data_IF_333113961228
#
_entry.id   IF_333113961228
#
_cell.length_a   1.000
_cell.length_b   1.000
_cell.length_c   1.000
_cell.angle_alpha   90.00
_cell.angle_beta   90.00
_cell.angle_gamma   90.00
#
_symmetry.space_group_name_H-M   'P 1'
#
loop_
_entity.id
_entity.type
_entity.pdbx_description
1 polymer ?
#
# COMPACT_ATOMS: atom_id res chain seq x y z
N UNK A 1 -0.38 -2.09 0.17
CA UNK A 1 -0.54 -2.70 1.36
C UNK A 1 -1.43 -2.60 1.75
N UNK A 2 -2.01 -3.27 3.07
CA UNK A 2 -3.22 -2.41 3.28
C UNK A 2 -3.13 -1.85 4.22
N UNK A 3 -4.02 -1.12 5.02
CA UNK A 3 -3.54 0.02 5.97
C UNK A 3 -4.10 -0.87 7.60
N UNK A 4 -2.93 -0.40 8.13
CA UNK A 4 -3.18 -1.49 9.47
C UNK A 4 -3.63 -0.23 10.79
N UNK A 5 -4.08 -0.79 11.89
CA UNK A 5 -4.36 -0.44 13.28
C UNK A 5 -3.39 0.55 13.69
N UNK A 6 -1.95 0.12 13.50
CA UNK A 6 -0.37 0.72 13.35
C UNK A 6 -0.31 1.71 13.05
N UNK A 7 -0.91 1.79 11.29
CA UNK A 7 -1.17 3.51 10.52
C UNK A 7 -1.93 4.05 11.16
N UNK A 8 -2.71 3.35 11.55
CA UNK A 8 -3.77 4.72 11.60
C UNK A 8 -3.45 5.21 13.49
N UNK A 9 -2.77 4.65 14.01
CA UNK A 9 -2.24 5.47 15.51
C UNK A 9 -1.31 6.79 14.97
N UNK A 10 -0.76 6.50 13.79
CA UNK A 10 0.09 7.61 13.24
C UNK A 10 -0.71 8.35 13.33
N UNK A 11 -2.06 8.52 12.53
CA UNK A 11 -2.81 9.90 11.86
C UNK A 11 -2.91 10.93 13.32
N UNK A 12 -3.23 12.04 12.36
CA UNK A 12 -3.01 13.69 13.33
C UNK A 12 -3.93 13.50 14.18
N UNK A 13 -5.42 12.71 14.02
CA UNK A 13 -6.19 12.66 15.43
C UNK A 13 -6.08 11.59 16.11
N UNK A 14 -5.51 10.50 15.81
CA UNK A 14 -5.42 9.25 16.93
C UNK A 14 -4.02 9.49 17.31
N UNK A 15 -3.36 10.20 17.00
CA UNK A 15 -1.65 9.80 17.91
C UNK A 15 -1.33 10.65 19.21
N UNK A 16 -2.75 11.56 19.71
CA UNK A 16 -2.49 11.38 21.05
C UNK A 16 -3.30 10.30 22.05
N UNK A 17 -4.22 9.17 21.15
CA UNK A 17 -4.97 8.49 21.69
C UNK A 17 -3.70 7.22 21.90
N UNK A 18 -3.93 6.33 23.47
CA UNK A 18 -3.52 5.44 23.39
C UNK A 18 -4.00 3.95 23.24
N UNK A 19 -3.26 3.08 22.71
CA UNK A 19 -3.19 1.93 22.94
C UNK A 19 -3.32 0.92 24.58
N UNK A 20 -4.43 0.97 24.64
CA UNK A 20 -4.65 0.19 26.13
C UNK A 20 -4.60 -1.21 26.22
N UNK A 21 -5.07 -2.29 25.43
CA UNK A 21 -5.09 -3.75 25.28
C UNK A 21 -4.69 -3.63 23.84
N UNK A 22 -4.58 -5.47 23.52
CA UNK A 22 -5.04 -6.33 22.07
C UNK A 22 -3.71 -5.41 21.47
N UNK A 23 -2.18 -4.75 21.78
CA UNK A 23 -1.24 -5.02 20.78
C UNK A 23 -0.88 -5.76 19.90
N UNK A 24 -0.79 -7.46 20.06
CA UNK A 24 -0.55 -8.35 19.37
C UNK A 24 -2.00 -7.75 17.57
N UNK A 25 -2.59 -7.11 18.13
CA UNK A 25 -3.82 -7.15 16.90
C UNK A 25 -3.35 -5.95 16.17
N UNK A 26 -2.34 -5.17 16.66
CA UNK A 26 -2.61 -3.87 15.90
C UNK A 26 -1.54 -3.69 14.30
N UNK A 27 -1.35 -4.96 13.49
CA UNK A 27 -0.87 -5.59 12.54
C UNK A 27 -2.34 -6.12 11.42
N UNK A 28 -3.29 -5.98 11.81
CA UNK A 28 -4.57 -6.10 11.26
C UNK A 28 -5.24 -4.88 10.10
N UNK A 29 -5.80 -5.25 9.18
CA UNK A 29 -5.91 -4.52 8.12
C UNK A 29 -6.98 -3.72 8.43
N UNK A 30 -7.23 -2.39 8.47
CA UNK A 30 -8.41 -1.73 7.95
C UNK A 30 -9.14 -1.01 6.76
N UNK A 31 -10.43 -1.16 6.43
CA UNK A 31 -10.46 -1.43 5.09
C UNK A 31 -11.30 -0.27 5.37
N UNK A 32 -12.49 0.51 6.67
CA UNK A 32 -13.08 1.01 6.59
C UNK A 32 -13.58 1.59 8.33
N UNK A 33 -13.61 2.29 8.91
CA UNK A 33 -14.47 3.20 10.24
C UNK A 33 -15.96 3.19 10.15
N UNK A 34 -16.28 2.21 11.25
CA UNK A 34 -17.78 2.48 11.52
C UNK A 34 -18.20 2.92 13.15
N UNK A 35 -18.83 3.47 12.97
CA UNK A 35 -19.40 4.29 14.95
C UNK A 35 -20.48 3.09 15.10
N UNK A 36 -20.34 2.67 16.35
CA UNK A 36 -21.12 1.71 16.84
C UNK A 36 -22.21 2.21 18.82
N UNK A 37 -22.88 2.93 18.79
CA UNK A 37 -24.20 3.50 19.38
C UNK A 37 -24.66 2.27 19.56
N UNK A 38 -24.38 1.56 20.49
CA UNK A 38 -25.53 0.27 21.38
C UNK A 38 -26.73 0.54 21.70
N UNK A 39 -27.93 0.69 21.26
CA UNK A 39 -28.69 0.27 21.74
C UNK A 39 -29.17 -0.71 22.95
N UNK A 40 -29.60 -1.97 22.09
CA UNK A 40 -29.91 -3.52 22.36
C UNK A 40 -28.96 -4.51 21.47
N UNK A 41 -28.09 -5.56 22.32
CA UNK A 41 -27.43 -6.64 22.31
C UNK A 41 -28.49 -7.46 21.28
N UNK A 42 -29.63 -7.33 21.00
CA UNK A 42 -30.43 -8.46 20.06
C UNK A 42 -30.78 -7.82 18.97
N UNK A 43 -30.33 -6.89 18.25
CA UNK A 43 -30.21 -6.02 17.36
C UNK A 43 -28.61 -6.09 16.23
N UNK A 44 -28.20 -6.89 16.71
CA UNK A 44 -26.62 -6.95 15.92
C UNK A 44 -26.92 -8.19 15.20
N UNK A 45 -27.27 -8.05 14.12
CA UNK A 45 -27.23 -8.80 12.79
C UNK A 45 -26.18 -8.99 12.55
N UNK A 46 -25.66 -10.17 12.03
CA UNK A 46 -24.12 -10.45 11.50
C UNK A 46 -24.00 -9.29 10.30
N UNK A 47 -24.64 -8.79 9.85
CA UNK A 47 -25.12 -7.86 8.62
C UNK A 47 -24.13 -6.71 8.66
N UNK A 48 -24.32 -6.17 10.40
CA UNK A 48 -23.95 -4.73 10.63
C UNK A 48 -22.06 -4.53 10.34
N UNK A 49 -21.69 -5.30 10.39
CA UNK A 49 -20.03 -5.34 10.56
C UNK A 49 -19.55 -6.10 9.36
N UNK A 50 -19.21 -5.64 8.35
CA UNK A 50 -18.24 -6.66 6.92
C UNK A 50 -16.95 -6.98 7.57
N UNK A 51 -16.65 -6.50 8.83
CA UNK A 51 -15.20 -7.23 8.72
C UNK A 51 -13.97 -5.56 8.40
N UNK A 52 -12.91 -6.34 9.12
CA UNK A 52 -11.53 -5.38 9.34
C UNK A 52 -12.23 -3.42 9.55
N UNK A 53 -12.93 -3.35 9.84
CA UNK A 53 -13.65 -2.10 10.58
C UNK A 53 -12.94 -1.69 11.58
N UNK A 54 -12.32 -0.32 11.60
CA UNK A 54 -12.22 -0.15 12.88
C UNK A 54 -13.43 0.60 13.75
N UNK A 55 -14.01 0.43 14.33
CA UNK A 55 -15.16 0.45 15.22
C UNK A 55 -14.60 2.00 16.13
N UNK A 56 -15.69 2.85 16.07
CA UNK A 56 -15.52 4.12 17.37
C UNK A 56 -16.56 3.86 18.10
N UNK A 57 -16.40 4.02 19.29
CA UNK A 57 -17.81 4.20 20.01
C UNK A 57 -17.38 4.67 21.86
N UNK A 58 -18.29 5.42 22.10
CA UNK A 58 -18.44 5.82 23.64
C UNK A 58 -18.84 5.06 24.51
N UNK A 59 -19.32 4.10 24.45
CA UNK A 59 -20.34 2.84 25.07
C UNK A 59 -21.31 3.27 25.94
N UNK A 60 -22.15 4.10 26.04
CA UNK A 60 -23.00 5.20 26.96
C UNK A 60 -23.78 4.22 27.17
N UNK A 61 -24.75 3.82 26.89
CA UNK A 61 -25.77 2.76 26.84
C UNK A 61 -25.21 1.85 27.97
N UNK A 62 -23.97 0.95 27.94
CA UNK A 62 -23.65 -0.11 28.47
C UNK A 62 -22.34 0.72 29.63
N UNK A 63 -22.36 2.18 29.52
CA UNK A 63 -21.31 2.83 30.44
C UNK A 63 -20.97 1.70 31.92
N UNK A 64 -22.15 1.37 32.59
CA UNK A 64 -21.98 0.95 34.05
C UNK A 64 -21.98 -0.79 33.81
N UNK A 65 -22.05 -1.68 32.70
CA UNK A 65 -22.35 -2.76 32.80
C UNK A 65 -21.04 -2.96 31.77
N UNK A 66 -20.21 -3.63 32.65
CA UNK A 66 -18.60 -4.11 32.81
C UNK A 66 -18.85 -5.65 31.73
N UNK A 67 -19.42 -6.02 32.03
CA UNK A 67 -19.64 -7.49 31.67
C UNK A 67 -20.20 -7.39 30.02
N UNK A 68 -20.96 -6.54 30.00
CA UNK A 68 -22.03 -6.32 28.57
C UNK A 68 -20.96 -5.82 27.88
N UNK A 69 -20.02 -4.73 28.34
CA UNK A 69 -19.02 -4.17 27.59
C UNK A 69 -18.01 -5.56 27.33
N UNK A 70 -17.51 -6.50 27.71
CA UNK A 70 -16.94 -7.34 27.55
C UNK A 70 -17.05 -8.68 26.56
N UNK A 71 -18.63 -8.69 26.38
CA UNK A 71 -19.52 -9.16 25.77
C UNK A 71 -19.76 -8.85 24.39
N UNK A 72 -19.37 -7.15 24.27
CA UNK A 72 -19.37 -6.63 22.75
C UNK A 72 -18.21 -6.43 22.16
N UNK A 73 -17.04 -6.12 23.03
CA UNK A 73 -15.37 -6.66 22.63
C UNK A 73 -14.95 -8.48 21.83
N UNK A 74 -15.70 -9.31 22.36
CA UNK A 74 -15.98 -10.63 22.12
C UNK A 74 -16.61 -10.66 20.75
N UNK A 75 -18.29 -10.06 20.63
CA UNK A 75 -18.73 -10.13 19.75
C UNK A 75 -18.06 -9.59 18.33
N UNK A 76 -17.70 -8.17 18.74
CA UNK A 76 -16.80 -7.38 17.66
C UNK A 76 -15.27 -7.99 16.78
N UNK A 77 -14.97 -8.66 17.82
CA UNK A 77 -13.90 -9.49 17.38
C UNK A 77 -14.39 -10.54 16.48
N UNK A 78 -15.18 -11.67 16.90
CA UNK A 78 -15.84 -12.63 15.96
C UNK A 78 -16.63 -12.16 14.78
N UNK A 79 -16.59 -10.69 14.57
CA UNK A 79 -17.19 -10.16 12.99
C UNK A 79 -16.12 -9.32 13.04
N UNK A 80 -15.10 -10.02 13.23
CA UNK A 80 -13.86 -9.54 12.11
C UNK A 80 -12.99 -8.37 11.98
N UNK A 81 -13.95 -7.37 13.38
CA UNK A 81 -13.19 -5.80 13.56
C UNK A 81 -11.89 -5.95 13.33
N UNK A 82 -11.72 -4.59 13.46
CA UNK A 82 -10.06 -4.42 13.04
C UNK A 82 -9.59 -3.87 14.93
N UNK A 83 -10.55 -3.20 15.56
CA UNK A 83 -10.07 -2.96 16.68
C UNK A 83 -10.93 -1.55 16.96
N UNK A 84 -10.96 -1.22 18.45
CA UNK A 84 -12.06 -0.14 18.80
C UNK A 84 -11.57 0.67 20.01
N UNK A 85 -11.65 1.91 19.06
CA UNK A 85 -11.52 3.28 19.90
C UNK A 85 -12.90 4.06 20.47
N UNK A 86 -12.42 4.38 22.20
CA UNK A 86 -12.67 4.57 22.86
C UNK A 86 -13.09 6.02 22.98
N UNK A 87 -14.07 6.49 23.06
CA UNK A 87 -14.08 8.28 23.10
C UNK A 87 -15.08 8.20 24.13
N UNK A 88 -14.76 9.95 24.84
CA UNK A 88 -15.06 10.59 26.35
C UNK A 88 -15.17 9.81 27.12
N UNK A 89 -13.67 9.04 27.54
CA UNK A 89 -13.30 8.38 28.80
C UNK A 89 -13.10 9.47 29.43
N UNK A 90 -13.35 9.75 31.13
CA UNK A 90 -13.71 10.15 32.12
C UNK A 90 -14.64 11.31 32.03
N UNK A 91 -15.61 10.88 30.91
CA UNK A 91 -16.91 12.19 30.76
C UNK A 91 -17.87 10.95 30.87
N UNK A 92 -17.80 10.08 29.78
CA UNK A 92 -19.45 9.23 29.75
C UNK A 92 -18.67 8.12 30.44
N UNK A 93 -17.67 7.24 30.16
CA UNK A 93 -17.21 6.11 30.83
C UNK A 93 -16.20 6.90 31.96
N UNK A 94 -16.01 6.67 33.24
CA UNK A 94 -15.29 7.35 34.59
C UNK A 94 -13.96 6.56 34.33
N UNK A 95 -14.03 5.29 33.78
CA UNK A 95 -12.48 4.76 33.93
C UNK A 95 -12.88 3.32 32.85
N UNK A 96 -12.00 3.07 32.39
CA UNK A 96 -11.69 1.56 31.67
C UNK A 96 -11.16 1.05 32.29
N UNK A 97 -12.43 -0.40 32.56
CA UNK A 97 -12.13 -1.54 33.38
C UNK A 97 -11.43 -2.45 33.36
N UNK A 98 -10.45 -3.35 34.31
CA UNK A 98 -9.17 -3.56 33.91
C UNK A 98 -9.86 -4.94 33.31
N UNK A 99 -11.18 -5.57 33.84
CA UNK A 99 -11.78 -7.08 32.98
C UNK A 99 -12.07 -6.24 31.43
N UNK A 100 -12.42 -5.65 30.82
CA UNK A 100 -12.53 -5.48 29.82
C UNK A 100 -10.79 -5.13 28.93
N UNK A 101 -9.81 -4.47 29.51
CA UNK A 101 -8.62 -4.71 29.42
C UNK A 101 -8.29 -6.02 28.91
N UNK A 102 -7.98 -7.05 30.20
CA UNK A 102 -8.01 -8.18 30.07
C UNK A 102 -8.78 -9.12 28.95
N UNK A 103 -9.89 -8.65 28.64
CA UNK A 103 -10.49 -9.36 27.25
C UNK A 103 -10.26 -9.04 25.54
N UNK A 104 -10.25 -7.53 26.41
CA UNK A 104 -8.37 -6.93 24.63
C UNK A 104 -7.87 -7.79 24.33
N UNK A 105 -6.98 -8.12 25.52
CA UNK A 105 -5.45 -8.68 25.17
C UNK A 105 -5.63 -10.36 24.97
N UNK A 106 -6.79 -10.91 25.92
CA UNK A 106 -6.99 -12.33 25.28
C UNK A 106 -7.25 -12.57 23.95
N UNK A 107 -8.14 -11.64 23.73
CA UNK A 107 -8.81 -11.73 21.94
C UNK A 107 -7.86 -11.19 20.93
N UNK A 108 -6.68 -9.91 21.91
CA UNK A 108 -5.80 -9.61 20.68
C UNK A 108 -6.75 -8.89 19.51
N UNK A 109 -7.84 -8.12 20.65
CA UNK A 109 -8.01 -7.07 19.65
C UNK A 109 -7.90 -5.27 20.31
N UNK A 110 -7.30 -4.78 19.65
CA UNK A 110 -6.44 -3.43 19.72
C UNK A 110 -7.92 -2.90 20.62
N UNK A 111 -7.54 -2.01 21.88
CA UNK A 111 -8.45 -1.32 22.61
C UNK A 111 -7.71 -0.25 22.70
N UNK A 112 -8.14 0.81 21.80
CA UNK A 112 -7.60 2.39 21.30
C UNK A 112 -8.49 3.54 22.61
N UNK A 113 -7.66 3.97 23.54
CA UNK A 113 -8.74 5.08 24.31
C UNK A 113 -8.39 6.87 23.34
N UNK A 114 -8.73 7.62 23.55
CA UNK A 114 -8.85 8.90 22.78
C UNK A 114 -8.48 9.92 24.08
N UNK A 115 -7.92 10.83 24.55
CA UNK A 115 -7.42 11.28 25.46
C UNK A 115 -8.63 11.54 26.46
N UNK A 116 -8.04 11.70 27.73
CA UNK A 116 -8.70 11.47 29.28
C UNK A 116 -9.60 12.48 29.25
N UNK A 117 -10.63 12.54 29.81
CA UNK A 117 -11.58 14.05 29.73
C UNK A 117 -11.84 15.12 28.84
N UNK A 118 -11.33 15.03 27.59
CA UNK A 118 -11.67 15.66 26.64
C UNK A 118 -12.62 15.46 25.79
N UNK A 119 -13.35 16.36 25.28
CA UNK A 119 -14.69 16.42 24.44
C UNK A 119 -14.39 17.04 23.28
N UNK A 120 -13.22 17.61 22.76
CA UNK A 120 -13.44 18.64 21.66
C UNK A 120 -12.83 17.43 20.53
N UNK A 121 -12.54 15.53 20.73
CA UNK A 121 -12.08 15.53 19.63
C UNK A 121 -13.85 14.67 19.27
N UNK A 122 -14.11 14.68 17.98
CA UNK A 122 -14.85 14.26 16.88
C UNK A 122 -14.97 12.59 16.58
N UNK A 123 -15.52 11.92 16.30
CA UNK A 123 -15.76 11.04 15.43
C UNK A 123 -15.46 11.46 14.31
N UNK A 124 -16.15 12.44 13.78
CA UNK A 124 -15.85 12.76 12.14
C UNK A 124 -14.73 13.77 12.12
N UNK A 125 -13.67 13.26 12.78
CA UNK A 125 -12.58 13.76 12.47
C UNK A 125 -11.66 12.59 12.54
N UNK A 126 -11.84 11.51 13.16
CA UNK A 126 -11.17 10.49 13.11
C UNK A 126 -11.27 9.66 12.01
N UNK A 127 -13.03 9.52 11.82
CA UNK A 127 -13.55 8.99 10.43
C UNK A 127 -12.58 9.99 8.83
N UNK A 128 -12.71 10.97 8.74
CA UNK A 128 -12.47 11.56 7.81
C UNK A 128 -10.85 10.98 7.37
N UNK A 129 -10.03 11.24 8.24
CA UNK A 129 -8.40 11.38 9.06
C UNK A 129 -7.96 9.47 8.19
N UNK A 130 -9.05 8.84 9.06
CA UNK A 130 -8.78 7.39 8.63
C UNK A 130 -9.21 6.91 7.02
N UNK A 131 -10.47 7.52 6.28
CA UNK A 131 -10.84 7.10 5.22
C UNK A 131 -10.17 7.72 3.96
N UNK A 132 -9.64 8.83 4.46
CA UNK A 132 -8.62 9.47 3.49
C UNK A 132 -7.19 8.92 3.71
N UNK A 133 -6.79 8.27 4.25
CA UNK A 133 -5.45 7.66 4.62
C UNK A 133 -5.74 6.29 3.85
N UNK A 134 -6.81 5.29 4.13
CA UNK A 134 -7.16 3.95 3.16
C UNK A 134 -7.46 4.59 1.73
N UNK A 135 -7.69 5.57 1.42
CA UNK A 135 -7.87 6.14 0.44
C UNK A 135 -6.91 6.41 -0.39
N UNK A 136 -6.10 7.47 -0.29
CA UNK A 136 -5.16 7.68 -0.61
C UNK A 136 -3.98 6.21 -0.52
N UNK A 137 -3.91 5.54 0.01
CA UNK A 137 -3.13 4.14 0.05
C UNK A 137 -3.98 3.47 -1.17
N UNK A 138 -4.71 3.32 -1.34
CA UNK A 138 -5.52 2.55 -2.17
C UNK A 138 -6.07 2.94 -3.70
N UNK A 139 -5.46 4.62 -3.76
CA UNK A 139 -5.35 5.22 -4.64
C UNK A 139 -3.82 4.74 -5.54
N UNK A 140 -2.86 5.62 -4.28
CA UNK A 140 -1.58 4.96 -4.85
C UNK A 140 -1.44 4.24 -5.42
N UNK A 141 -1.76 2.96 -5.24
CA UNK A 141 -1.40 1.73 -5.86
C UNK A 141 -2.03 1.69 -7.21
N UNK A 142 -2.90 1.76 -7.31
CA UNK A 142 -3.59 1.91 -8.63
C UNK A 142 -4.23 3.27 -9.11
N UNK A 143 -3.73 4.53 -8.94
CA UNK A 143 -4.15 5.69 -9.53
C UNK A 143 -3.05 6.08 -10.16
N UNK A 144 -1.67 5.71 -9.34
CA UNK A 144 -0.70 6.20 -10.31
C UNK A 144 -0.61 5.41 -11.85
N UNK A 145 -0.87 4.44 -11.91
CA UNK A 145 -1.10 3.48 -13.12
C UNK A 145 -2.26 4.00 -13.71
N UNK A 146 -3.41 4.31 -13.22
CA UNK A 146 -4.44 4.55 -14.05
C UNK A 146 -4.15 6.16 -14.98
N UNK A 147 -3.04 6.87 -13.75
CA UNK A 147 -3.06 8.60 -14.07
C UNK A 147 -2.23 8.44 -15.00
N UNK A 148 -1.25 7.67 -15.33
CA UNK A 148 0.07 7.30 -16.16
C UNK A 148 -0.52 6.84 -17.90
N UNK A 149 -1.47 5.94 -17.52
CA UNK A 149 -2.25 5.41 -18.28
C UNK A 149 -3.04 6.38 -19.38
N UNK A 150 -3.80 7.56 -18.29
CA UNK A 150 -4.84 8.48 -18.65
C UNK A 150 -3.90 9.02 -19.94
N UNK A 151 -2.78 9.54 -19.20
CA UNK A 151 -1.71 10.60 -19.92
C UNK A 151 -1.63 10.00 -20.95
N UNK A 152 -0.65 8.81 -21.41
CA UNK A 152 -0.05 8.04 -22.19
C UNK A 152 -1.38 7.88 -23.55
N UNK A 153 -3.00 7.77 -23.29
CA UNK A 153 -3.64 7.75 -24.03
C UNK A 153 -4.23 8.85 -24.16
N UNK A 154 -3.88 10.28 -23.73
CA UNK A 154 -4.07 11.66 -24.53
C UNK A 154 -3.71 12.04 -25.26
N UNK A 155 -1.67 11.49 -25.54
CA UNK A 155 -0.92 11.53 -26.55
C UNK A 155 -1.67 11.14 -27.76
N UNK A 156 -1.14 11.76 -29.12
CA UNK A 156 -1.05 11.24 -30.48
C UNK A 156 -0.52 9.96 -30.61
N UNK A 157 -1.56 9.14 -31.41
CA UNK A 157 -0.65 7.80 -31.30
C UNK A 157 1.04 7.14 -32.16
N UNK A 158 1.04 8.45 -32.42
CA UNK A 158 2.80 8.50 -32.92
C UNK A 158 3.53 8.51 -31.36
N UNK A 159 3.27 8.93 -30.53
CA UNK A 159 3.84 9.42 -29.34
C UNK A 159 3.31 8.27 -28.21
N UNK A 160 2.51 7.80 -28.77
CA UNK A 160 2.43 6.39 -27.52
C UNK A 160 3.23 4.75 -27.79
N UNK A 161 4.32 5.15 -27.52
CA UNK A 161 5.90 4.08 -27.84
C UNK A 161 6.00 4.18 -26.09
N UNK A 162 7.00 3.12 -25.94
CA UNK A 162 7.47 2.13 -25.06
C UNK A 162 8.64 3.36 -24.14
N UNK A 163 9.00 4.37 -25.31
CA UNK A 163 10.29 5.04 -24.11
C UNK A 163 9.28 6.00 -23.94
N UNK A 164 8.24 6.96 -24.65
CA UNK A 164 7.06 7.98 -23.72
C UNK A 164 6.69 6.89 -22.38
N UNK A 165 6.38 6.12 -22.21
CA UNK A 165 5.98 5.63 -21.07
C UNK A 165 6.84 5.29 -19.95
N UNK A 166 8.04 4.92 -20.41
CA UNK A 166 9.11 4.80 -19.79
C UNK A 166 9.45 6.24 -19.07
N UNK A 167 9.93 6.87 -20.34
CA UNK A 167 10.43 8.40 -19.45
C UNK A 167 8.71 9.18 -18.68
N UNK A 168 7.88 9.17 -19.04
CA UNK A 168 7.25 9.35 -18.12
C UNK A 168 6.77 8.74 -16.49
N UNK A 169 7.24 7.90 -16.47
CA UNK A 169 7.51 6.75 -15.42
C UNK A 169 8.69 7.52 -14.52
N UNK A 170 9.51 7.48 -15.27
CA UNK A 170 11.08 7.96 -14.85
C UNK A 170 11.15 8.80 -14.37
N UNK A 171 10.50 9.70 -14.92
CA UNK A 171 10.41 11.16 -14.44
C UNK A 171 9.64 11.35 -13.08
N UNK A 172 8.33 10.37 -12.90
CA UNK A 172 7.63 10.08 -11.99
C UNK A 172 8.34 10.14 -10.81
N UNK A 173 9.00 8.48 -10.80
CA UNK A 173 10.15 7.75 -9.95
C UNK A 173 11.19 8.27 -9.14
N UNK A 174 11.88 9.34 -10.01
CA UNK A 174 13.08 9.74 -9.83
C UNK A 174 14.32 8.77 -9.76
N UNK A 175 14.23 7.71 -10.89
CA UNK A 175 14.77 6.76 -11.13
C UNK A 175 15.11 6.25 -12.92
N UNK A 176 15.94 5.93 -13.44
CA UNK A 176 16.14 5.45 -14.44
C UNK A 176 16.07 4.34 -14.79
N UNK A 177 15.06 3.74 -16.26
CA UNK A 177 14.51 2.29 -16.07
C UNK A 177 15.13 2.21 -17.65
N UNK A 178 15.11 1.05 -17.65
CA UNK A 178 15.55 0.03 -18.55
C UNK A 178 14.51 -1.25 -19.27
N UNK A 179 14.02 -1.06 -20.10
CA UNK A 179 13.06 -2.46 -20.34
C UNK A 179 13.72 -3.32 -21.40
N UNK A 180 13.98 -4.76 -20.99
CA UNK A 180 14.85 -5.90 -21.84
C UNK A 180 13.93 -7.08 -22.25
N UNK A 181 14.27 -7.77 -22.85
CA UNK A 181 14.21 -9.24 -23.08
C UNK A 181 14.60 -9.83 -22.04
N UNK A 182 14.16 -11.23 -21.89
CA UNK A 182 15.12 -12.31 -21.40
C UNK A 182 16.73 -12.49 -21.43
N UNK A 183 17.27 -11.87 -22.67
CA UNK A 183 18.42 -12.34 -23.20
C UNK A 183 19.39 -10.86 -23.08
N UNK A 184 18.67 -9.68 -22.33
CA UNK A 184 18.83 -8.85 -22.13
C UNK A 184 19.54 -7.70 -23.16
N UNK A 185 18.44 -7.64 -24.55
CA UNK A 185 18.35 -7.17 -25.42
C UNK A 185 17.39 -5.80 -24.78
N UNK A 186 18.03 -4.63 -25.58
CA UNK A 186 17.44 -3.37 -24.88
C UNK A 186 15.87 -3.24 -25.83
N UNK A 187 14.54 -3.14 -25.26
CA UNK A 187 13.28 -3.00 -25.83
C UNK A 187 13.18 -1.21 -25.66
N UNK A 188 13.66 -0.52 -24.93
CA UNK A 188 13.28 0.56 -24.25
C UNK A 188 13.85 1.32 -23.04
N UNK A 189 14.37 2.49 -23.14
CA UNK A 189 14.84 3.33 -21.81
C UNK A 189 14.94 4.91 -21.36
N UNK A 190 14.55 5.14 -20.54
CA UNK A 190 14.32 6.28 -19.93
C UNK A 190 15.39 6.53 -18.80
N UNK A 191 16.61 7.86 -18.54
CA UNK A 191 17.38 8.40 -17.86
C UNK A 191 16.30 9.14 -16.87
N UNK A 192 16.87 8.76 -15.06
CA UNK A 192 16.68 10.07 -14.58
C UNK A 192 17.67 10.78 -14.13
N UNK A 193 18.01 11.86 -13.92
CA UNK A 193 16.89 13.32 -14.80
C UNK A 193 17.38 12.86 -15.99
N UNK A 194 16.60 13.76 -16.42
CA UNK A 194 17.05 13.19 -18.39
C UNK A 194 18.11 13.97 -19.31
N UNK A 195 18.84 14.43 -18.49
CA UNK A 195 20.16 14.94 -18.73
C UNK A 195 21.24 14.08 -18.37
N UNK A 196 21.01 13.06 -17.80
CA UNK A 196 22.06 11.69 -17.33
C UNK A 196 22.27 11.12 -18.53
N UNK A 197 23.36 11.18 -18.98
CA UNK A 197 23.97 9.82 -19.97
C UNK A 197 24.13 8.79 -19.34
N UNK A 198 23.42 7.77 -19.67
CA UNK A 198 23.94 6.28 -19.29
C UNK A 198 24.26 5.75 -20.77
N UNK A 199 25.73 4.91 -20.13
CA UNK A 199 25.83 3.91 -20.96
C UNK A 199 25.16 2.65 -20.87
N UNK A 200 23.65 2.11 -21.50
CA UNK A 200 22.94 1.50 -21.69
C UNK A 200 24.03 -0.07 -21.56
N UNK A 201 24.95 -0.28 -22.75
CA UNK A 201 25.48 -0.58 -23.59
C UNK A 201 26.55 -1.50 -22.36
N UNK A 202 27.28 -0.67 -21.78
CA UNK A 202 28.06 -0.94 -20.50
C UNK A 202 27.20 -1.76 -19.43
N UNK A 203 26.13 -1.39 -19.49
CA UNK A 203 25.55 -2.06 -18.41
C UNK A 203 25.15 -3.42 -18.43
N UNK A 204 24.74 -3.83 -19.30
CA UNK A 204 23.84 -4.87 -20.14
C UNK A 204 24.94 -5.67 -20.74
N UNK A 205 26.57 -5.27 -20.77
CA UNK A 205 27.34 -6.36 -20.99
C UNK A 205 28.12 -6.83 -19.67
N UNK A 206 27.78 -5.59 -19.01
CA UNK A 206 28.06 -6.20 -17.31
C UNK A 206 27.27 -7.17 -16.78
N UNK A 207 25.95 -7.04 -17.07
CA UNK A 207 24.90 -8.05 -16.21
C UNK A 207 24.98 -9.16 -17.12
N UNK A 208 25.28 -9.34 -18.48
CA UNK A 208 25.67 -10.42 -19.35
C UNK A 208 26.63 -11.46 -18.62
N UNK A 209 27.96 -10.61 -17.94
CA UNK A 209 28.66 -11.50 -17.63
C UNK A 209 28.55 -11.40 -15.99
N UNK A 210 27.17 -11.45 -15.48
CA UNK A 210 27.37 -11.68 -14.02
C UNK A 210 26.71 -13.21 -13.76
N UNK A 211 26.64 -13.96 -15.18
CA UNK A 211 26.01 -15.15 -14.95
C UNK A 211 24.76 -15.86 -13.97
N UNK A 212 24.65 -15.25 -13.02
CA UNK A 212 23.71 -15.66 -12.07
C UNK A 212 22.41 -15.49 -12.22
N UNK A 213 20.94 -15.69 -12.44
CA UNK A 213 19.71 -15.29 -12.53
C UNK A 213 19.01 -14.71 -11.49
N UNK A 214 19.28 -13.24 -11.84
CA UNK A 214 18.87 -12.19 -10.93
C UNK A 214 16.94 -12.62 -10.82
N UNK A 215 16.41 -13.39 -10.03
CA UNK A 215 15.18 -12.72 -9.81
C UNK A 215 14.46 -12.32 -8.41
N UNK A 216 14.09 -10.74 -8.68
CA UNK A 216 13.70 -10.20 -7.71
C UNK A 216 15.08 -9.74 -6.54
N UNK A 217 16.35 -9.51 -7.08
CA UNK A 217 17.24 -9.09 -5.99
C UNK A 217 17.52 -7.54 -6.75
N UNK A 218 17.47 -6.89 -5.44
CA UNK A 218 18.09 -6.34 -5.32
C UNK A 218 19.75 -5.91 -5.03
N UNK A 219 20.52 -5.12 -6.35
CA UNK A 219 21.93 -5.29 -6.17
C UNK A 219 22.69 -4.26 -6.33
N UNK A 220 23.47 -3.60 -5.69
CA UNK A 220 24.05 -2.61 -5.56
C UNK A 220 25.47 -2.74 -6.64
N UNK A 221 25.17 -1.60 -7.75
CA UNK A 221 26.32 -1.84 -8.69
C UNK A 221 26.68 -0.39 -8.71
N UNK A 222 28.42 -0.72 -9.40
CA UNK A 222 29.07 0.91 -9.74
C UNK A 222 29.15 0.60 -11.45
N UNK A 223 29.22 1.89 -11.80
CA UNK A 223 28.99 1.78 -13.02
C UNK A 223 30.06 3.24 -13.64
N UNK A 224 30.88 3.24 -14.37
CA UNK A 224 31.30 4.74 -14.71
C UNK A 224 31.36 5.65 -13.52
N UNK A 225 31.95 4.98 -12.29
CA UNK A 225 32.20 5.86 -11.44
C UNK A 225 30.43 6.45 -10.61
N UNK A 226 29.34 6.26 -10.90
CA UNK A 226 28.14 5.97 -10.37
C UNK A 226 28.31 4.64 -9.24
N UNK A 227 27.13 4.78 -8.12
CA UNK A 227 26.83 3.98 -7.42
C UNK A 227 25.41 3.76 -7.39
N UNK A 228 24.70 2.70 -8.09
CA UNK A 228 23.40 2.77 -7.50
C UNK A 228 22.55 0.78 -7.16
N UNK A 229 21.23 1.30 -6.78
CA UNK A 229 20.44 -0.20 -6.42
C UNK A 229 20.28 -0.03 -7.84
N UNK A 230 20.27 -1.59 -8.17
CA UNK A 230 20.09 -2.09 -9.42
C UNK A 230 18.66 -3.24 -9.12
N UNK A 231 17.18 -3.13 -9.24
CA UNK A 231 16.08 -3.60 -9.38
C UNK A 231 15.86 -4.71 -10.38
N UNK A 232 16.36 -5.92 -10.98
CA UNK A 232 15.73 -6.50 -12.05
C UNK A 232 14.17 -7.56 -11.97
N UNK A 233 13.36 -7.01 -12.46
CA UNK A 233 12.02 -7.48 -12.41
C UNK A 233 11.54 -7.89 -13.21
N UNK A 234 10.49 -9.31 -13.36
CA UNK A 234 10.11 -9.83 -14.87
C UNK A 234 8.57 -8.74 -14.84
N UNK A 235 8.35 -8.32 -16.12
CA UNK A 235 6.96 -7.89 -16.29
C UNK A 235 6.28 -9.54 -16.83
N UNK A 236 5.32 -9.18 -16.57
CA UNK A 236 3.63 -9.95 -16.64
C UNK A 236 3.12 -9.12 -18.06
N UNK A 237 3.65 -9.69 -18.84
CA UNK A 237 2.91 -9.07 -20.11
C UNK A 237 2.27 -10.79 -20.52
N UNK A 238 0.78 -10.28 -21.31
CA UNK A 238 0.05 -11.34 -21.84
C UNK A 238 0.68 -11.54 -23.54
N UNK A 239 1.02 -10.38 -24.15
CA UNK A 239 1.38 -10.28 -25.29
C UNK A 239 2.89 -10.07 -25.82
N UNK A 240 3.56 -10.23 -24.18
CA UNK A 240 5.23 -10.09 -24.38
C UNK A 240 5.78 -11.03 -23.34
N UNK A 241 6.49 -11.93 -23.66
CA UNK A 241 6.93 -12.98 -22.44
C UNK A 241 8.69 -12.83 -22.25
N UNK A 242 8.78 -12.90 -21.33
CA UNK A 242 10.27 -12.93 -21.01
C UNK A 242 10.84 -11.32 -20.88
N UNK A 243 9.84 -10.16 -20.54
CA UNK A 243 10.45 -9.18 -20.66
C UNK A 243 10.58 -8.65 -18.83
N UNK A 244 12.10 -7.69 -19.04
CA UNK A 244 12.14 -7.61 -17.53
C UNK A 244 12.41 -5.88 -17.40
N UNK A 245 11.86 -5.31 -16.16
CA UNK A 245 12.40 -4.28 -16.13
C UNK A 245 13.25 -4.01 -15.21
N UNK A 246 14.57 -3.61 -16.25
CA UNK A 246 15.43 -3.36 -14.90
C UNK A 246 15.77 -1.46 -14.27
N UNK A 247 14.96 -1.32 -12.78
CA UNK A 247 15.59 0.09 -12.24
C UNK A 247 16.49 0.68 -11.80
N UNK A 248 16.96 1.00 -12.06
CA UNK A 248 18.57 1.79 -11.63
C UNK A 248 18.65 3.29 -10.78
N UNK A 249 18.12 3.26 -9.42
CA UNK A 249 18.37 4.26 -8.14
C UNK A 249 19.81 4.60 -7.74
N UNK A 250 19.64 5.64 -8.11
CA UNK A 250 21.53 6.62 -7.50
C UNK A 250 20.68 6.90 -5.99
N UNK A 251 19.57 7.67 -5.73
CA UNK A 251 19.30 8.28 -4.44
C UNK A 251 18.32 7.85 -3.50
N UNK A 252 18.61 6.38 -3.34
CA UNK A 252 17.59 5.28 -2.63
C UNK A 252 16.29 6.13 -2.55
N UNK A 253 15.32 6.55 -3.75
CA UNK A 253 14.01 6.93 -4.03
C UNK A 253 13.09 5.86 -4.26
N UNK A 254 13.30 4.53 -4.33
CA UNK A 254 12.80 3.19 -4.83
C UNK A 254 12.34 2.43 -3.52
N UNK A 255 10.92 2.27 -3.36
CA UNK A 255 10.44 1.80 -2.61
C UNK A 255 9.92 0.54 -3.06
N UNK A 256 9.51 -0.74 -2.41
CA UNK A 256 8.78 -2.04 -2.70
C UNK A 256 7.43 -1.80 -3.52
N UNK A 257 6.92 -0.53 -3.41
CA UNK A 257 5.33 -0.41 -3.64
C UNK A 257 5.38 0.58 -5.27
N UNK A 258 6.78 1.43 -5.12
CA UNK A 258 6.99 1.84 -6.36
C UNK A 258 7.07 1.03 -7.31
N UNK A 259 7.83 0.12 -6.88
CA UNK A 259 8.39 -0.60 -8.38
C UNK A 259 7.44 -1.87 -8.53
N UNK A 260 6.34 -2.21 -8.16
CA UNK A 260 5.45 -3.12 -8.13
C UNK A 260 4.51 -1.83 -9.04
N UNK A 261 4.01 -0.83 -8.81
CA UNK A 261 3.39 0.48 -9.37
C UNK A 261 4.25 0.20 -11.20
N UNK A 262 5.49 0.37 -11.05
CA UNK A 262 6.10 0.56 -11.95
C UNK A 262 5.61 -0.80 -13.19
N UNK A 263 6.41 -1.76 -12.43
CA UNK A 263 5.97 -3.32 -13.34
C UNK A 263 4.49 -3.05 -14.08
N UNK A 264 3.47 -2.85 -13.15
CA UNK A 264 2.42 -2.75 -13.76
C UNK A 264 1.41 -1.85 -14.71
N UNK A 265 2.50 -0.56 -14.88
CA UNK A 265 2.58 0.42 -15.73
C UNK A 265 2.94 -0.11 -16.78
N UNK A 266 4.41 -1.03 -16.93
CA UNK A 266 4.86 -1.46 -17.96
C UNK A 266 4.00 -2.64 -18.52
N UNK A 267 3.74 -3.28 -17.77
CA UNK A 267 2.73 -4.84 -18.31
C UNK A 267 1.25 -3.41 -18.73
N UNK A 268 0.58 -2.97 -18.24
CA UNK A 268 -0.54 -2.93 -19.10
C UNK A 268 -0.38 -1.73 -19.67
N UNK A 269 0.73 -1.26 -20.51
CA UNK A 269 1.19 -0.47 -21.46
C UNK A 269 1.81 -1.57 -22.45
N UNK A 270 2.38 -2.67 -22.37
CA UNK A 270 2.75 -3.61 -23.57
C UNK A 270 1.53 -4.42 -23.44
N UNK A 271 -0.01 -5.00 -23.14
CA UNK A 271 -0.64 -5.26 -23.12
C UNK A 271 -1.89 -4.36 -24.19
N UNK A 272 -1.96 -3.40 -23.67
CA UNK A 272 -2.96 -2.32 -24.66
C UNK A 272 -2.25 -1.75 -25.64
N UNK A 273 -1.11 -1.08 -25.79
CA UNK A 273 -0.50 -0.59 -26.91
C UNK A 273 0.47 -0.74 -27.71
N UNK A 274 1.63 -1.65 -27.36
CA UNK A 274 2.73 -2.56 -28.38
C UNK A 274 1.94 -3.70 -28.67
N UNK A 275 0.90 -3.64 -29.52
CA UNK A 275 0.19 -4.93 -30.14
C UNK A 275 1.72 -5.91 -31.35
N UNK A 276 2.63 -6.07 -30.32
CA UNK A 276 3.43 -6.95 -30.93
C UNK A 276 3.68 -7.04 -32.66
N UNK A 277 4.67 -6.31 -33.14
CA UNK A 277 5.21 -6.67 -34.21
C UNK A 277 7.15 -7.35 -33.89
N UNK A 278 7.35 -7.67 -32.55
CA UNK A 278 8.61 -8.51 -32.37
C UNK A 278 7.72 -10.25 -32.39
N UNK A 279 8.15 -10.73 -33.75
CA UNK A 279 8.31 -12.11 -33.86
C UNK A 279 9.90 -12.25 -33.34
N UNK A 280 9.46 -13.24 -32.24
CA UNK A 280 11.08 -13.77 -32.02
C UNK A 280 11.17 -15.32 -32.67
N UNK A 281 12.09 -14.67 -34.00
CA UNK A 281 12.45 -15.66 -34.96
C UNK A 281 12.90 -17.15 -34.63
N UNK A 282 12.43 -17.47 -33.41
CA UNK A 282 13.09 -19.15 -32.92
C UNK A 282 11.89 -20.35 -32.41
N UNK A 283 11.16 -19.74 -33.30
CA UNK A 283 9.94 -21.55 -32.57
C UNK A 283 9.69 -22.09 -33.51
N UNK A 284 11.23 -22.44 -34.79
CA UNK A 284 10.66 -23.28 -35.82
C UNK A 284 12.41 -24.16 -35.93
N UNK A 285 11.78 -25.09 -34.74
CA UNK A 285 12.58 -26.41 -35.29
C UNK A 285 12.79 -27.39 -33.40
#
# INVERSE_FOLDING_TARGET
MNVTVADCLKLPTLREAQLIAGAKGTDRAVSSVSVLEWPETNLLSDELIVGNELIISALVTIKDDVARQCSVLRHLRSMGAAGLVLFYVGVFIPRIDEALIAVADEINLPLIAMPFGRMDFRYSDVITDVVEYIHNRRMHGNYYATELMNSIALLEPQQRNINTALLLLSDRLHCTLLLTNRYLDRRGAAAWPVSNQWDFHALLQALRQRREPTTRQMTTMKLDGRCFKLWDVPVLSKTHRGMHLLVMDEFDYMEDEKLRQAVDVVALFLNIWDKGTYYDGTDAL
#
